data_IF_108065656951
#
_entry.id   IF_108065656951
#
_cell.length_a   1.000
_cell.length_b   1.000
_cell.length_c   1.000
_cell.angle_alpha   90.00
_cell.angle_beta   90.00
_cell.angle_gamma   90.00
#
_symmetry.space_group_name_H-M   'P 1'
#
loop_
_entity.id
_entity.type
_entity.pdbx_description
1 polymer ?
#
# COMPACT_ATOMS: atom_id res chain seq x y z
N UNK A 1 39.06 19.44 -36.97
CA UNK A 1 38.19 19.35 -35.91
C UNK A 1 36.69 19.44 -36.57
N UNK A 2 36.29 18.71 -36.08
CA UNK A 2 35.57 17.57 -35.22
C UNK A 2 34.12 16.99 -35.66
N UNK A 3 33.81 15.80 -35.64
CA UNK A 3 32.71 15.32 -36.80
C UNK A 3 31.27 15.36 -36.04
N UNK A 4 30.34 15.51 -37.21
CA UNK A 4 28.87 15.06 -36.90
C UNK A 4 28.41 15.45 -35.60
N UNK A 5 26.84 16.05 -35.84
CA UNK A 5 25.88 15.73 -34.69
C UNK A 5 24.87 15.45 -35.64
N UNK A 6 23.82 14.69 -35.89
CA UNK A 6 23.03 14.58 -36.40
C UNK A 6 21.98 14.49 -35.36
N UNK A 7 21.36 15.33 -34.87
CA UNK A 7 20.08 14.99 -34.30
C UNK A 7 18.72 14.92 -34.09
N UNK A 8 19.24 13.11 -33.68
CA UNK A 8 18.25 12.38 -33.55
C UNK A 8 18.00 11.99 -32.22
N UNK A 9 16.94 13.46 -31.31
CA UNK A 9 16.43 12.66 -30.11
C UNK A 9 14.59 12.62 -30.07
N UNK A 10 15.23 10.96 -30.05
CA UNK A 10 14.00 10.24 -29.98
C UNK A 10 12.76 10.67 -29.01
N UNK A 11 11.82 10.45 -29.35
CA UNK A 11 10.38 10.62 -28.78
C UNK A 11 10.39 9.08 -27.39
N UNK A 12 10.86 9.74 -26.60
CA UNK A 12 10.97 8.27 -25.43
C UNK A 12 9.51 8.45 -25.16
N UNK A 13 8.55 8.12 -25.60
CA UNK A 13 7.04 7.88 -24.75
C UNK A 13 7.45 6.41 -23.95
N UNK A 14 7.61 6.89 -22.21
CA UNK A 14 8.19 6.35 -21.35
C UNK A 14 6.89 5.77 -21.27
N UNK A 15 6.61 4.63 -21.56
CA UNK A 15 5.47 4.03 -21.11
C UNK A 15 5.11 3.64 -19.58
N UNK A 16 4.03 4.49 -19.72
CA UNK A 16 3.22 4.20 -18.19
C UNK A 16 2.62 2.68 -18.16
N UNK A 17 4.10 2.31 -17.10
CA UNK A 17 4.18 1.12 -16.75
C UNK A 17 3.15 1.29 -15.01
N UNK A 18 1.87 1.01 -15.54
CA UNK A 18 0.74 0.73 -14.37
C UNK A 18 1.38 -0.09 -13.84
N UNK A 19 2.49 -0.12 -12.48
CA UNK A 19 1.98 -1.52 -11.84
C UNK A 19 0.96 -2.02 -11.71
N UNK A 20 -0.08 -2.82 -12.63
CA UNK A 20 -0.68 -4.39 -12.18
C UNK A 20 0.67 -4.82 -11.04
N UNK A 21 0.15 -4.64 -9.84
CA UNK A 21 0.74 -5.48 -9.09
C UNK A 21 0.03 -6.69 -9.20
N UNK A 22 0.45 -7.36 -9.85
CA UNK A 22 -0.85 -9.05 -10.03
C UNK A 22 -1.26 -9.24 -8.77
N UNK A 23 -1.88 -9.18 -8.24
CA UNK A 23 -2.46 -9.26 -6.94
C UNK A 23 -2.52 -10.69 -6.13
N UNK A 24 -1.06 -11.02 -5.57
CA UNK A 24 -0.80 -12.25 -4.92
C UNK A 24 -2.50 -13.13 -4.72
N UNK A 25 -2.94 -14.14 -4.23
CA UNK A 25 -3.97 -14.69 -3.86
C UNK A 25 -4.10 -13.89 -2.52
N UNK A 26 -5.09 -12.90 -2.32
CA UNK A 26 -5.29 -11.56 -1.44
C UNK A 26 -6.21 -12.44 -0.25
N UNK A 27 -5.67 -12.76 0.77
CA UNK A 27 -6.47 -13.28 1.97
C UNK A 27 -7.38 -11.84 2.11
N UNK A 28 -7.64 -10.59 1.86
CA UNK A 28 -8.36 -9.97 2.17
C UNK A 28 -9.78 -10.27 1.68
N UNK A 29 -11.10 -10.40 1.78
CA UNK A 29 -12.28 -10.62 1.64
C UNK A 29 -12.38 -9.68 0.25
N UNK A 30 -13.09 -9.73 -0.76
CA UNK A 30 -13.55 -8.94 -1.50
C UNK A 30 -14.25 -7.93 -1.48
N UNK A 31 -13.45 -6.76 -1.99
CA UNK A 31 -13.60 -4.88 -1.51
C UNK A 31 -12.90 -4.45 -0.40
N UNK A 32 -12.73 -5.67 0.30
CA UNK A 32 -11.89 -5.38 2.13
C UNK A 32 -10.49 -4.78 2.58
N UNK A 33 -10.17 -5.10 1.08
CA UNK A 33 -8.61 -4.44 0.80
C UNK A 33 -8.79 -2.77 0.63
N UNK A 34 -9.56 -2.28 -0.29
CA UNK A 34 -9.78 -1.35 -0.53
C UNK A 34 -10.08 0.07 0.42
N UNK A 35 -11.91 -0.71 1.34
CA UNK A 35 -12.17 -0.21 2.06
C UNK A 35 -11.19 0.06 3.28
N UNK A 36 -10.48 -0.99 3.25
CA UNK A 36 -9.62 -0.79 4.44
C UNK A 36 -8.47 0.74 4.30
N UNK A 37 -7.92 0.51 3.14
CA UNK A 37 -7.11 1.77 2.34
C UNK A 37 -7.27 3.18 2.45
N UNK A 38 -8.88 2.77 2.38
CA UNK A 38 -9.67 4.40 2.05
C UNK A 38 -9.78 4.57 3.61
N UNK A 39 -10.67 4.10 4.64
CA UNK A 39 -10.66 4.63 5.84
C UNK A 39 -9.36 5.00 6.40
N UNK A 40 -8.37 3.99 6.29
CA UNK A 40 -6.81 3.81 6.64
C UNK A 40 -6.52 5.43 6.56
N UNK A 41 -6.57 6.13 4.58
CA UNK A 41 -5.85 7.36 4.41
C UNK A 41 -6.72 8.35 4.82
N UNK A 42 -8.00 8.31 5.04
CA UNK A 42 -8.95 9.74 5.66
C UNK A 42 -8.38 9.82 6.68
N UNK A 43 -8.18 9.06 8.09
CA UNK A 43 -7.26 9.20 8.69
C UNK A 43 -6.08 9.56 9.55
N UNK A 44 -5.14 8.96 8.63
CA UNK A 44 -4.05 8.83 8.64
C UNK A 44 -4.10 10.21 7.97
N UNK A 45 -4.61 11.39 6.75
CA UNK A 45 -4.52 12.26 6.62
C UNK A 45 -4.73 13.53 7.07
N UNK A 46 -5.19 13.21 8.47
CA UNK A 46 -5.34 14.83 9.70
C UNK A 46 -4.39 14.69 9.96
N UNK A 47 -3.19 14.05 9.69
CA UNK A 47 -1.73 14.26 9.95
C UNK A 47 -0.60 14.29 9.10
N UNK A 48 -0.34 13.71 8.32
CA UNK A 48 0.23 13.53 6.78
C UNK A 48 -0.69 14.06 5.63
N UNK A 49 0.48 14.35 4.40
CA UNK A 49 -0.34 14.38 3.26
C UNK A 49 -0.91 13.14 2.74
N UNK A 50 -2.05 14.01 1.70
CA UNK A 50 -2.83 12.31 1.13
C UNK A 50 -2.29 11.27 0.69
N UNK A 51 -1.05 11.63 0.11
CA UNK A 51 -0.30 10.85 -0.89
C UNK A 51 0.53 9.87 0.50
N UNK A 52 0.90 10.57 1.33
CA UNK A 52 1.69 9.72 2.19
C UNK A 52 0.94 9.03 2.73
N UNK A 53 -0.11 9.64 3.15
CA UNK A 53 -1.13 8.71 3.91
C UNK A 53 -2.00 7.21 3.24
N UNK A 54 -2.11 7.62 2.04
CA UNK A 54 -2.17 6.32 1.23
C UNK A 54 -1.23 5.64 0.65
N UNK A 55 0.17 5.90 0.76
CA UNK A 55 1.31 5.08 1.08
C UNK A 55 1.31 4.00 2.04
N UNK A 56 1.27 4.59 3.11
CA UNK A 56 1.49 4.31 4.03
C UNK A 56 -0.15 3.35 4.79
N UNK A 57 -0.98 3.29 4.12
CA UNK A 57 -1.92 2.72 4.53
C UNK A 57 -1.94 1.70 3.20
N UNK A 58 -1.82 1.52 2.22
CA UNK A 58 -1.53 0.66 0.75
C UNK A 58 -0.17 -0.27 1.17
N UNK A 59 1.03 0.10 1.87
CA UNK A 59 1.63 -0.93 2.65
C UNK A 59 1.43 -1.59 3.98
N UNK A 60 0.75 -0.98 4.53
CA UNK A 60 -0.09 -1.75 5.54
C UNK A 60 -1.35 -3.01 4.82
N UNK A 61 -1.50 -2.52 4.02
CA UNK A 61 -3.11 -3.35 3.46
C UNK A 61 -2.01 -4.78 2.72
N UNK A 62 -0.28 -4.19 2.57
CA UNK A 62 -0.16 -5.75 1.91
C UNK A 62 1.02 -6.83 2.82
N UNK A 63 0.74 -5.92 4.20
CA UNK A 63 2.04 -6.50 4.79
C UNK A 63 0.65 -7.54 5.99
N UNK A 64 -0.36 -6.58 6.21
CA UNK A 64 -1.54 -7.25 6.92
C UNK A 64 -1.67 -8.95 5.80
N UNK A 65 -1.78 -8.30 4.68
CA UNK A 65 -2.24 -9.85 3.49
C UNK A 65 -0.68 -10.89 3.53
N UNK A 66 0.43 -10.45 3.98
CA UNK A 66 1.19 -11.58 3.94
C UNK A 66 1.30 -12.49 5.18
N UNK A 67 0.71 -11.53 6.23
CA UNK A 67 1.46 -12.10 7.87
C UNK A 67 -0.64 -12.33 8.52
N UNK A 68 -1.60 -12.37 7.62
CA UNK A 68 -2.51 -12.54 8.31
C UNK A 68 -3.55 -13.21 7.20
N UNK A 69 -4.46 -13.92 7.90
CA UNK A 69 -4.80 -15.48 7.13
C UNK A 69 -6.36 -14.88 6.64
N UNK A 70 -7.04 -15.29 5.92
CA UNK A 70 -8.30 -14.65 5.67
C UNK A 70 -8.86 -14.79 6.82
N UNK A 71 -9.26 -15.85 7.27
CA UNK A 71 -9.89 -15.44 8.41
C UNK A 71 -9.35 -14.48 9.84
N UNK A 72 -8.33 -14.27 10.18
CA UNK A 72 -7.81 -13.48 11.15
C UNK A 72 -8.34 -12.10 10.62
N UNK A 73 -7.51 -11.56 9.29
CA UNK A 73 -8.35 -10.31 8.72
C UNK A 73 -9.75 -10.17 8.73
N UNK A 74 -10.78 -11.14 8.72
CA UNK A 74 -12.02 -10.79 8.45
C UNK A 74 -12.96 -11.01 10.00
N UNK A 75 -12.23 -11.39 11.01
CA UNK A 75 -12.13 -11.33 12.15
C UNK A 75 -11.30 -9.86 12.90
N UNK A 76 -10.42 -9.00 12.54
CA UNK A 76 -10.39 -7.70 12.76
C UNK A 76 -10.97 -7.01 12.29
N UNK A 77 -12.45 -6.99 10.97
CA UNK A 77 -12.55 -6.27 10.34
C UNK A 77 -14.28 -6.39 10.80
N UNK A 78 -14.42 -7.55 11.62
CA UNK A 78 -16.48 -7.78 12.00
C UNK A 78 -16.08 -7.60 13.51
N UNK A 79 -15.36 -7.90 14.38
CA UNK A 79 -15.18 -7.82 15.18
C UNK A 79 -14.27 -7.13 16.22
N UNK A 80 -14.75 -6.18 17.27
CA UNK A 80 -13.97 -4.79 17.76
C UNK A 80 -13.69 -5.77 18.89
N UNK A 81 -14.01 -6.74 19.36
CA UNK A 81 -13.36 -7.26 20.39
C UNK A 81 -12.34 -8.66 19.99
N UNK A 82 -12.04 -8.52 18.94
CA UNK A 82 -10.97 -9.37 18.51
C UNK A 82 -9.39 -9.53 19.40
N UNK A 83 -9.49 -10.67 19.67
CA UNK A 83 -8.25 -10.79 20.58
C UNK A 83 -6.65 -9.95 20.32
N UNK A 84 -6.39 -9.64 21.87
CA UNK A 84 -5.13 -8.79 21.62
C UNK A 84 -3.88 -9.07 21.05
N UNK A 85 -3.84 -10.63 20.94
CA UNK A 85 -2.83 -11.07 20.39
C UNK A 85 -2.66 -10.70 19.01
N UNK A 86 -4.23 -10.91 18.46
CA UNK A 86 -4.38 -10.72 16.48
C UNK A 86 -4.51 -9.32 16.07
N UNK A 87 -4.86 -8.17 17.34
CA UNK A 87 -4.77 -7.13 16.87
C UNK A 87 -2.77 -6.49 16.81
N UNK A 88 -2.50 -6.95 18.31
CA UNK A 88 -0.78 -6.70 17.95
C UNK A 88 -0.18 -7.57 16.39
N UNK A 89 -0.29 -8.82 16.19
CA UNK A 89 0.09 -8.91 15.18
C UNK A 89 -0.13 -8.45 13.76
N UNK A 90 -1.48 -7.70 13.97
CA UNK A 90 -1.67 -6.91 12.88
C UNK A 90 -0.77 -5.43 12.74
N UNK A 91 -0.62 -4.79 14.07
CA UNK A 91 0.29 -3.49 14.17
C UNK A 91 1.38 -3.84 13.74
N UNK A 92 2.22 -5.23 14.40
CA UNK A 92 3.57 -5.65 14.05
C UNK A 92 3.58 -6.33 12.70
N UNK A 93 2.67 -6.50 11.84
CA UNK A 93 2.88 -6.59 10.27
C UNK A 93 2.73 -5.16 10.24
N UNK A 94 2.23 -3.74 9.99
CA UNK A 94 2.08 -2.53 9.75
C UNK A 94 3.41 -1.65 10.08
N UNK A 95 4.26 -2.42 11.16
CA UNK A 95 5.21 -1.65 11.96
C UNK A 95 6.59 -1.03 11.06
N UNK A 96 6.65 -2.17 9.88
CA UNK A 96 8.04 -1.98 8.77
C UNK A 96 7.36 -1.07 7.79
N UNK A 97 5.96 -0.33 7.96
CA UNK A 97 5.64 0.56 6.68
C UNK A 97 6.26 1.96 7.14
N UNK A 98 7.08 2.41 6.97
CA UNK A 98 7.84 3.62 7.03
C UNK A 98 7.12 4.90 6.24
N UNK A 99 6.11 5.93 6.90
CA UNK A 99 6.48 7.13 6.47
C UNK A 99 7.44 7.68 6.04
N UNK A 100 8.06 7.91 4.50
CA UNK A 100 8.78 8.59 4.36
C UNK A 100 8.30 10.54 4.18
N UNK A 101 8.36 11.22 4.79
CA UNK A 101 8.04 12.77 5.22
C UNK A 101 9.32 13.26 3.88
N UNK A 102 8.35 13.58 2.81
CA UNK A 102 9.13 14.35 1.99
C UNK A 102 9.46 15.87 2.39
N UNK A 103 10.79 15.51 2.39
CA UNK A 103 11.34 17.49 2.83
C UNK A 103 11.02 18.35 1.77
#
# INVERSE_FOLDING_TARGET
>A
MRSTSIFALAASLALFSIGAHAAAPSNWPAGARDSFVTDCSAAASQNVDAKTAKAHCECGADKINAELSTAEIKELMTNQNASAELKNKAVAAISSCKVVKKK
#
